data_IF_937126708077
#
_entry.id   IF_937126708077
#
_cell.length_a   1.000
_cell.length_b   1.000
_cell.length_c   1.000
_cell.angle_alpha   90.00
_cell.angle_beta   90.00
_cell.angle_gamma   90.00
#
_symmetry.space_group_name_H-M   'P 1'
#
loop_
_entity.id
_entity.type
_entity.pdbx_description
1 polymer ?
#
# COMPACT_ATOMS: atom_id res chain seq x y z
N UNK A 1 13.39 2.00 -1.56
CA UNK A 1 12.40 1.52 -0.97
C UNK A 1 12.03 1.63 0.12
N UNK A 2 10.49 1.03 0.48
CA UNK A 2 9.44 1.28 1.67
C UNK A 2 9.65 -0.46 2.40
N UNK A 3 10.15 -0.24 3.63
CA UNK A 3 10.65 -1.61 4.47
C UNK A 3 8.73 -1.39 5.27
N UNK A 4 8.29 -2.86 4.40
CA UNK A 4 6.90 -3.16 5.26
C UNK A 4 6.88 -2.50 6.81
N UNK A 5 8.04 -3.05 7.76
CA UNK A 5 7.86 -2.81 9.41
C UNK A 5 8.13 -1.30 9.04
N UNK A 6 8.37 -0.32 8.30
CA UNK A 6 7.84 1.19 8.64
C UNK A 6 6.41 1.34 7.80
N UNK A 7 6.27 0.76 6.96
CA UNK A 7 4.72 0.97 6.59
C UNK A 7 3.60 1.03 7.70
N UNK A 8 3.87 -0.38 7.84
CA UNK A 8 3.06 -0.96 8.96
C UNK A 8 2.90 -0.37 10.67
N UNK A 9 3.97 0.56 10.69
CA UNK A 9 4.10 1.51 12.05
C UNK A 9 3.29 2.92 11.79
N UNK A 10 3.70 3.35 10.10
CA UNK A 10 2.81 4.34 9.95
C UNK A 10 1.38 4.26 9.72
N UNK A 11 0.83 3.25 9.54
CA UNK A 11 -0.20 2.66 9.86
C UNK A 11 -1.00 3.01 10.71
N UNK A 12 -0.37 2.18 12.10
CA UNK A 12 -0.45 2.26 13.01
C UNK A 12 -0.68 3.50 13.67
N UNK A 13 -0.35 4.12 12.94
CA UNK A 13 0.44 6.20 13.53
C UNK A 13 -0.96 6.74 13.00
N UNK A 14 -1.60 6.12 11.93
CA UNK A 14 -2.01 6.85 11.12
C UNK A 14 -3.89 6.05 12.04
N UNK A 15 -3.77 5.23 12.10
CA UNK A 15 -5.16 4.94 12.77
C UNK A 15 -5.77 3.59 12.05
N UNK A 16 -6.46 2.97 12.20
CA UNK A 16 -7.21 2.00 11.39
C UNK A 16 -9.07 2.63 11.34
N UNK A 17 -9.88 2.64 9.98
CA UNK A 17 -9.26 2.01 9.09
C UNK A 17 -8.24 2.86 8.14
N UNK A 18 -7.40 2.39 7.46
CA UNK A 18 -6.32 3.10 6.82
C UNK A 18 -6.44 2.78 4.94
N UNK A 19 -6.36 3.48 4.87
CA UNK A 19 -6.38 3.19 3.10
C UNK A 19 -5.13 3.27 2.22
N UNK A 20 -4.60 1.96 2.13
CA UNK A 20 -3.76 1.54 1.43
C UNK A 20 -3.35 1.76 -0.22
N UNK A 21 -2.70 2.88 -0.71
CA UNK A 21 -2.55 2.67 -2.23
C UNK A 21 -1.36 1.99 -3.03
N UNK A 22 -1.12 1.81 -3.88
CA UNK A 22 -0.19 2.03 -4.76
C UNK A 22 0.03 2.52 -5.87
N UNK A 23 1.13 3.65 -5.76
CA UNK A 23 0.54 4.47 -7.06
C UNK A 23 1.93 4.70 -8.10
N UNK A 24 1.95 4.54 -9.30
CA UNK A 24 3.40 4.73 -9.63
C UNK A 24 3.18 5.63 -11.30
N UNK A 25 3.87 6.29 -11.65
CA UNK A 25 3.63 7.76 -12.76
C UNK A 25 2.83 8.47 -12.06
N UNK A 26 1.94 8.73 -12.97
CA UNK A 26 1.10 9.98 -12.80
C UNK A 26 -0.80 8.99 -12.59
N UNK A 27 -0.22 7.84 -12.25
CA UNK A 27 -1.93 7.09 -11.67
C UNK A 27 -1.67 6.22 -11.30
N UNK A 28 -3.12 5.66 -10.15
CA UNK A 28 -3.21 4.68 -8.75
C UNK A 28 -3.65 4.15 -9.15
N UNK A 29 -3.29 2.43 -8.90
CA UNK A 29 -4.03 1.48 -8.88
C UNK A 29 -3.68 0.54 -8.00
N UNK A 30 -4.56 -0.53 -7.91
CA UNK A 30 -4.06 -0.96 -6.07
C UNK A 30 -4.50 -0.51 -5.09
N UNK A 31 -6.09 -0.20 -4.85
CA UNK A 31 -5.84 0.28 -3.70
C UNK A 31 -6.75 -0.77 -2.33
N UNK A 32 -6.67 -0.32 -1.24
CA UNK A 32 -7.27 -1.18 -0.21
C UNK A 32 -7.61 -0.59 0.83
N UNK A 33 -8.57 -1.29 1.61
CA UNK A 33 -8.74 -0.51 2.82
C UNK A 33 -8.15 -1.63 3.85
N UNK A 34 -7.82 -1.20 4.93
CA UNK A 34 -6.96 -2.15 5.80
C UNK A 34 -7.85 -1.79 7.28
N UNK A 35 -8.85 -2.49 7.90
CA UNK A 35 -9.25 -2.47 8.89
C UNK A 35 -8.99 -2.61 10.36
N UNK A 36 -7.79 -3.30 10.49
CA UNK A 36 -6.95 -3.38 11.13
C UNK A 36 -5.62 -4.01 11.29
N UNK A 37 -4.48 -3.71 12.64
CA UNK A 37 -3.37 -4.00 11.95
C UNK A 37 -3.37 -5.59 11.73
N UNK A 38 -3.50 -6.69 12.56
CA UNK A 38 -3.51 -7.44 11.81
C UNK A 38 -3.72 -7.94 10.28
N UNK A 39 -4.54 -7.47 9.73
CA UNK A 39 -4.81 -7.80 8.31
C UNK A 39 -3.71 -7.00 7.16
N UNK A 40 -2.57 -5.96 7.97
CA UNK A 40 -2.18 -5.25 7.23
C UNK A 40 -0.92 -5.94 6.25
N UNK A 41 -0.32 -7.05 6.60
CA UNK A 41 0.69 -7.75 5.58
C UNK A 41 0.33 -7.93 4.55
N UNK A 42 -1.28 -8.91 4.66
CA UNK A 42 -1.79 -9.63 3.33
C UNK A 42 -2.23 -8.19 2.77
N UNK A 43 -2.54 -7.38 3.21
CA UNK A 43 -2.99 -6.06 2.32
C UNK A 43 -1.88 -5.94 1.58
N UNK A 44 -1.40 -5.56 2.01
CA UNK A 44 0.42 -5.01 1.47
C UNK A 44 0.92 -6.27 0.53
N UNK A 45 1.05 -7.15 0.53
CA UNK A 45 1.06 -8.35 -0.01
C UNK A 45 0.21 -8.16 -1.44
N UNK A 46 -1.07 -8.12 -1.23
CA UNK A 46 -2.10 -8.52 -2.10
C UNK A 46 -1.78 -6.74 -3.16
N UNK A 47 -1.68 -5.70 -2.74
CA UNK A 47 -1.94 -4.34 -3.33
C UNK A 47 -0.32 -4.30 -4.18
N UNK A 48 0.65 -5.03 -3.84
CA UNK A 48 2.02 -5.46 -4.22
C UNK A 48 1.68 -6.10 -5.89
N UNK A 49 1.00 -6.86 -5.47
CA UNK A 49 0.66 -8.07 -6.52
C UNK A 49 -0.17 -7.15 -7.37
N UNK A 50 -1.09 -6.49 -7.03
CA UNK A 50 -1.99 -5.58 -7.75
C UNK A 50 -0.65 -4.70 -8.77
N UNK A 51 -0.17 -4.00 -8.30
CA UNK A 51 1.00 -3.18 -8.90
C UNK A 51 1.29 -3.79 -9.69
N UNK A 52 2.16 -5.29 -9.79
CA UNK A 52 3.32 -5.73 -10.77
C UNK A 52 1.90 -6.02 -11.90
N UNK A 53 0.64 -7.01 -11.30
CA UNK A 53 0.00 -6.62 -12.66
C UNK A 53 -0.52 -5.56 -13.39
N UNK A 54 -0.76 -4.61 -13.09
CA UNK A 54 -1.19 -3.60 -13.67
C UNK A 54 -0.25 -2.21 -13.86
N UNK A 55 1.05 -2.50 -13.67
CA UNK A 55 1.92 -1.67 -13.96
C UNK A 55 3.22 -1.97 -14.52
N UNK A 56 3.71 -3.67 -14.40
CA UNK A 56 4.86 -4.56 -14.58
C UNK A 56 5.96 -4.30 -13.49
N UNK A 57 7.00 -5.01 -13.87
CA UNK A 57 7.68 -5.24 -12.94
C UNK A 57 8.74 -3.70 -12.50
N UNK A 58 8.83 -2.76 -13.33
CA UNK A 58 9.50 -1.42 -13.89
C UNK A 58 8.84 -0.45 -12.47
N UNK A 59 7.42 -0.94 -12.67
CA UNK A 59 6.93 0.24 -11.96
C UNK A 59 7.07 -0.13 -10.39
N UNK A 60 6.96 -1.72 -10.01
CA UNK A 60 7.15 -1.91 -8.34
C UNK A 60 8.34 -1.25 -8.16
N UNK A 61 9.78 -1.06 -8.93
CA UNK A 61 10.94 -0.85 -8.40
C UNK A 61 10.68 0.74 -8.11
N UNK A 62 9.30 1.82 -8.50
CA UNK A 62 9.78 2.94 -8.69
C UNK A 62 7.72 3.28 -8.40
N UNK A 63 7.74 2.21 -8.02
CA UNK A 63 6.25 2.52 -7.18
C UNK A 63 6.39 3.08 -6.10
N UNK A 64 4.82 3.60 -5.52
CA UNK A 64 5.09 3.77 -3.77
C UNK A 64 3.89 3.86 -3.12
N UNK A 65 4.09 2.99 -2.13
CA UNK A 65 2.72 2.58 -1.42
C UNK A 65 2.77 3.66 -0.63
N UNK A 66 1.17 4.15 -0.81
CA UNK A 66 0.54 5.47 0.18
C UNK A 66 -0.47 5.28 0.91
N UNK A 67 -0.08 5.67 2.34
CA UNK A 67 -0.93 5.52 3.56
C UNK A 67 -2.09 6.66 3.58
N UNK A 68 -3.11 6.70 3.26
CA UNK A 68 -4.52 7.58 3.97
C UNK A 68 -5.50 7.30 4.88
N UNK A 69 -5.53 8.68 6.10
CA UNK A 69 -6.53 8.32 6.43
C UNK A 69 -8.13 7.98 5.53
N UNK A 70 -8.90 7.21 6.19
CA UNK A 70 -10.11 7.52 5.78
C UNK A 70 -10.87 8.21 6.41
N UNK A 71 -11.88 9.59 5.59
CA UNK A 71 -12.57 10.32 6.59
C UNK A 71 -13.53 9.54 6.44
#
# INVERSE_FOLDING_TARGET
DQDPALLQREADRIGYPVLMKAVAGGGGKGMRVVEKSADFAAALASCQREAINSFGDAAVLNGTIVLDEIP
#
